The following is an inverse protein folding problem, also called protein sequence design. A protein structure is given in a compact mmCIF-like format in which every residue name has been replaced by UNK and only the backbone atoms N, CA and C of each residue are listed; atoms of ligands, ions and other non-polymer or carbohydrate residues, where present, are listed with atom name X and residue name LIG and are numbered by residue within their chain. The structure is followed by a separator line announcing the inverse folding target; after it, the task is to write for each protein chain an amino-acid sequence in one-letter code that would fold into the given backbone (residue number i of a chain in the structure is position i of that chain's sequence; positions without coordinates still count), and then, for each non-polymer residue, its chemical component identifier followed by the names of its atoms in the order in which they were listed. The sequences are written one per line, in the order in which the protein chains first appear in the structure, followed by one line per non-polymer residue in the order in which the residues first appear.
data_IF_320184789216
#
_entry.id   IF_320184789216
#
_cell.length_a   1.000
_cell.length_b   1.000
_cell.length_c   1.000
_cell.angle_alpha   90.00
_cell.angle_beta   90.00
_cell.angle_gamma   90.00
#
_symmetry.space_group_name_H-M   'P 1'
#
loop_
_entity.id
_entity.type
_entity.pdbx_description
1 polymer ?
#
# COMPACT_ATOMS: atom_id res chain seq x y z
N UNK A 1 -18.72 -59.08 0.98
CA UNK A 1 -19.09 -59.74 0.18
C UNK A 1 -19.96 -59.43 -0.59
N UNK A 2 -20.01 -59.14 -1.25
CA UNK A 2 -20.65 -59.40 -3.09
C UNK A 2 -19.57 -58.96 -4.23
N UNK A 3 -19.28 -60.04 -4.95
CA UNK A 3 -18.63 -60.02 -6.21
C UNK A 3 -19.24 -59.70 -7.45
N UNK A 4 -18.94 -58.66 -8.33
CA UNK A 4 -19.39 -58.82 -9.59
C UNK A 4 -18.67 -58.88 -10.49
N UNK A 5 -19.10 -59.74 -11.51
CA UNK A 5 -18.26 -60.71 -12.54
C UNK A 5 -18.23 -59.69 -13.86
N UNK A 6 -17.11 -59.96 -14.74
CA UNK A 6 -16.11 -59.82 -15.66
C UNK A 6 -17.74 -60.58 -16.96
N UNK A 7 -18.15 -59.44 -17.76
CA UNK A 7 -18.58 -60.67 -18.91
C UNK A 7 -17.82 -59.87 -20.23
N UNK A 8 -17.56 -60.91 -20.75
CA UNK A 8 -16.32 -61.11 -21.63
C UNK A 8 -17.46 -61.60 -22.88
N UNK A 9 -17.50 -61.13 -23.95
CA UNK A 9 -17.74 -61.46 -25.44
C UNK A 9 -17.12 -60.88 -26.46
N UNK A 10 -16.52 -61.57 -27.66
CA UNK A 10 -15.41 -61.03 -28.91
C UNK A 10 -16.69 -61.29 -29.65
N UNK A 11 -16.00 -59.98 -31.03
CA UNK A 11 -15.91 -59.98 -31.83
C UNK A 11 -16.90 -60.33 -33.03
N UNK A 12 -17.43 -59.89 -34.56
CA UNK A 12 -16.59 -59.97 -35.65
C UNK A 12 -15.88 -58.92 -36.46
N UNK A 13 -14.75 -59.02 -36.85
CA UNK A 13 -14.56 -58.29 -37.94
C UNK A 13 -14.78 -59.15 -39.52
N UNK A 14 -15.27 -58.56 -40.50
CA UNK A 14 -14.29 -58.30 -41.39
C UNK A 14 -14.35 -57.26 -42.57
N UNK A 15 -13.85 -56.91 -43.80
CA UNK A 15 -13.90 -56.25 -44.93
C UNK A 15 -13.38 -55.32 -45.54
N UNK A 16 -12.52 -55.50 -45.89
CA UNK A 16 -11.20 -54.56 -46.61
C UNK A 16 -11.92 -54.62 -48.33
N UNK A 17 -12.51 -53.08 -48.79
CA UNK A 17 -12.55 -52.64 -50.01
C UNK A 17 -11.71 -51.27 -50.19
N UNK A 18 -10.78 -51.70 -51.14
CA UNK A 18 -10.11 -50.50 -51.50
C UNK A 18 -10.67 -49.23 -52.89
N UNK A 19 -10.77 -48.22 -52.60
CA UNK A 19 -11.15 -47.15 -53.81
C UNK A 19 -9.87 -46.20 -53.52
N UNK A 20 -8.97 -46.12 -54.72
CA UNK A 20 -8.06 -45.05 -54.87
C UNK A 20 -9.33 -43.88 -55.64
N UNK A 21 -8.84 -42.49 -54.97
CA UNK A 21 -9.59 -41.15 -56.11
C UNK A 21 -8.28 -40.70 -55.34
N UNK A 22 -7.43 -39.90 -55.96
CA UNK A 22 -6.94 -38.71 -55.67
C UNK A 22 -7.22 -37.32 -55.78
N UNK A 23 -7.02 -36.51 -54.57
CA UNK A 23 -7.54 -35.47 -54.37
C UNK A 23 -6.36 -34.14 -53.95
N UNK A 24 -5.58 -33.67 -54.34
CA UNK A 24 -4.62 -32.40 -53.87
C UNK A 24 -4.44 -32.06 -52.87
N UNK A 25 -3.51 -31.93 -52.71
CA UNK A 25 -2.85 -31.66 -51.09
C UNK A 25 -2.58 -30.05 -51.21
N UNK A 26 -3.69 -30.08 -50.20
CA UNK A 26 -3.77 -28.50 -49.99
C UNK A 26 -3.17 -28.33 -48.55
N UNK A 27 -1.72 -28.02 -48.72
CA UNK A 27 -1.08 -27.48 -47.23
C UNK A 27 -1.79 -26.72 -46.03
N UNK A 28 -2.50 -26.82 -45.23
CA UNK A 28 -3.19 -25.92 -44.57
C UNK A 28 -2.11 -25.30 -43.67
N UNK A 29 -1.09 -24.39 -43.90
CA UNK A 29 0.09 -23.97 -42.62
C UNK A 29 -0.81 -23.46 -41.62
N UNK A 30 -1.49 -24.32 -40.60
CA UNK A 30 -1.80 -24.09 -39.03
C UNK A 30 -1.13 -22.91 -38.66
N UNK A 31 -0.69 -21.56 -38.96
CA UNK A 31 -0.04 -21.24 -37.95
C UNK A 31 -0.23 -20.91 -36.50
N UNK A 32 0.47 -21.85 -35.81
CA UNK A 32 -0.17 -21.50 -34.18
C UNK A 32 0.23 -20.10 -34.05
N UNK A 33 -0.54 -19.14 -33.75
CA UNK A 33 -0.74 -18.06 -33.03
C UNK A 33 -0.58 -17.96 -31.54
N UNK A 34 0.64 -18.51 -30.92
CA UNK A 34 1.19 -18.25 -29.78
C UNK A 34 0.57 -17.11 -29.27
N UNK A 35 -0.48 -16.77 -28.39
CA UNK A 35 -0.84 -15.63 -27.62
C UNK A 35 -0.30 -16.20 -26.73
N UNK A 36 1.72 -15.19 -26.84
CA UNK A 36 2.04 -15.30 -25.20
C UNK A 36 1.53 -14.26 -24.47
N UNK A 37 0.64 -14.77 -23.54
CA UNK A 37 0.11 -14.06 -22.93
C UNK A 37 1.49 -13.01 -21.63
N UNK A 38 1.81 -11.76 -22.12
CA UNK A 38 2.45 -11.18 -21.70
C UNK A 38 1.87 -10.70 -20.04
N UNK A 39 2.50 -11.14 -18.99
CA UNK A 39 2.43 -11.01 -17.98
C UNK A 39 1.92 -9.41 -17.65
N UNK A 40 0.89 -8.92 -17.21
CA UNK A 40 0.64 -7.41 -17.22
C UNK A 40 1.58 -6.80 -16.11
N UNK A 41 2.05 -5.40 -16.27
CA UNK A 41 3.25 -5.22 -16.05
C UNK A 41 2.80 -4.45 -14.63
N UNK A 42 3.26 -4.63 -13.33
CA UNK A 42 2.38 -4.39 -12.86
C UNK A 42 2.49 -3.15 -12.60
N UNK A 43 1.03 -2.45 -11.94
CA UNK A 43 0.63 -1.05 -12.03
C UNK A 43 0.76 0.23 -11.42
N UNK A 44 1.24 -0.79 -9.92
CA UNK A 44 1.90 0.06 -8.99
C UNK A 44 3.18 -0.69 -8.13
N UNK A 45 4.06 -0.29 -8.94
CA UNK A 45 5.59 -0.30 -7.75
C UNK A 45 5.67 -0.50 -6.26
N UNK A 46 6.24 -1.28 -5.92
CA UNK A 46 6.89 -0.59 -4.51
C UNK A 46 8.02 0.16 -4.35
N UNK A 47 7.65 1.61 -3.86
CA UNK A 47 8.07 1.96 -3.89
C UNK A 47 9.82 2.17 -2.86
N UNK A 48 11.02 2.27 -3.34
CA UNK A 48 12.36 2.47 -2.84
C UNK A 48 11.92 3.01 -1.72
N UNK A 49 12.45 2.91 -0.68
CA UNK A 49 12.81 3.38 1.22
C UNK A 49 13.85 4.90 0.51
N UNK A 50 13.58 6.14 1.37
CA UNK A 50 14.71 7.54 0.72
C UNK A 50 15.43 7.56 1.27
N UNK A 51 15.93 6.27 1.95
CA UNK A 51 16.93 6.01 3.17
C UNK A 51 17.26 4.66 3.07
N UNK A 52 18.70 4.20 3.57
CA UNK A 52 19.20 2.96 4.19
C UNK A 52 17.87 2.31 4.95
N UNK A 53 18.18 0.84 5.30
CA UNK A 53 17.62 -0.06 5.90
C UNK A 53 17.53 0.53 7.38
N UNK A 54 18.58 0.77 7.46
CA UNK A 54 19.08 1.05 9.15
C UNK A 54 19.25 2.28 9.46
N UNK A 55 19.13 3.46 8.54
CA UNK A 55 19.09 4.84 8.81
C UNK A 55 18.75 5.12 9.80
N UNK A 56 17.51 4.61 10.36
CA UNK A 56 16.29 5.00 11.26
C UNK A 56 17.08 4.47 13.16
N UNK A 57 17.83 3.64 12.86
CA UNK A 57 18.68 3.11 14.31
C UNK A 57 18.96 4.20 14.54
N UNK A 58 18.81 3.95 16.65
CA UNK A 58 18.18 3.07 17.19
C UNK A 58 16.53 2.98 17.59
N UNK A 59 16.26 4.21 16.73
CA UNK A 59 14.53 4.35 16.65
C UNK A 59 13.74 3.35 16.15
N UNK A 60 14.22 3.30 14.84
CA UNK A 60 13.16 1.84 14.00
C UNK A 60 14.60 1.01 13.62
N UNK A 61 14.47 -0.11 13.99
CA UNK A 61 15.32 -1.55 13.65
C UNK A 61 15.24 -1.96 12.21
N UNK A 62 16.89 -2.14 11.75
CA UNK A 62 16.49 -2.26 10.07
C UNK A 62 15.68 -3.70 10.13
N UNK A 63 15.44 -4.60 11.10
CA UNK A 63 14.03 -5.71 11.33
C UNK A 63 13.07 -4.82 10.87
N UNK A 64 12.77 -4.15 11.65
CA UNK A 64 11.52 -3.62 11.48
C UNK A 64 10.68 -3.07 10.19
N UNK A 65 11.74 -2.21 9.76
CA UNK A 65 11.93 -2.02 8.13
C UNK A 65 11.55 -2.94 7.37
N UNK A 66 12.37 -3.94 7.23
CA UNK A 66 12.51 -5.48 6.61
C UNK A 66 11.32 -5.99 6.84
N UNK A 67 10.71 -6.12 7.50
CA UNK A 67 9.24 -6.56 7.40
C UNK A 67 8.10 -5.65 7.37
N UNK A 68 8.21 -3.77 7.63
CA UNK A 68 7.37 -3.04 7.50
C UNK A 68 7.27 -2.53 6.07
N UNK A 69 8.61 -2.33 5.35
CA UNK A 69 8.12 -2.10 4.09
C UNK A 69 8.59 -3.45 3.21
N UNK A 70 9.42 -4.47 3.29
CA UNK A 70 9.97 -5.56 2.62
C UNK A 70 8.35 -6.63 2.69
N UNK A 71 7.79 -6.29 4.03
CA UNK A 71 6.63 -7.55 3.89
C UNK A 71 5.00 -7.15 3.71
N UNK A 72 4.91 -5.91 4.67
CA UNK A 72 3.67 -5.73 4.81
C UNK A 72 3.15 -4.35 3.49
N UNK A 73 3.99 -3.46 3.40
CA UNK A 73 3.96 -2.39 2.51
C UNK A 73 3.86 -3.17 1.17
N UNK A 74 4.69 -3.98 0.60
CA UNK A 74 4.95 -4.89 -0.42
C UNK A 74 3.72 -5.54 -0.62
N UNK A 75 3.11 -6.22 0.13
CA UNK A 75 2.19 -7.00 0.47
C UNK A 75 0.79 -6.33 -0.08
N UNK A 76 0.55 -4.99 0.32
CA UNK A 76 -0.41 -4.35 -0.12
C UNK A 76 -0.44 -3.88 -1.26
N UNK A 77 0.77 -3.82 -2.05
CA UNK A 77 1.14 -3.37 -3.74
C UNK A 77 0.92 -4.62 -4.51
N UNK A 78 1.26 -6.00 -4.09
CA UNK A 78 0.51 -7.20 -4.78
C UNK A 78 -0.55 -7.55 -4.61
N UNK A 79 -1.37 -7.47 -3.85
CA UNK A 79 -2.82 -7.37 -3.49
C UNK A 79 -3.44 -6.48 -4.41
N UNK A 80 -3.31 -5.06 -4.29
CA UNK A 80 -3.86 -4.29 -5.34
C UNK A 80 -3.72 -4.39 -6.79
N UNK A 81 -2.74 -4.30 -7.40
CA UNK A 81 -2.50 -4.72 -8.76
C UNK A 81 -3.00 -6.04 -8.79
N UNK A 82 -3.39 -6.98 -7.74
CA UNK A 82 -4.20 -8.28 -8.54
C UNK A 82 -5.80 -8.10 -8.43
N UNK A 83 -6.18 -7.20 -7.55
CA UNK A 83 -7.71 -6.50 -7.12
C UNK A 83 -7.97 -5.81 -8.47
N UNK A 84 -6.85 -4.80 -8.79
CA UNK A 84 -7.08 -3.67 -10.13
C UNK A 84 -6.90 -4.65 -11.50
N UNK A 85 -6.61 -5.94 -11.58
CA UNK A 85 -6.45 -6.36 -12.94
C UNK A 85 -7.65 -6.60 -13.72
N UNK A 86 -7.68 -6.38 -14.66
CA UNK A 86 -9.04 -6.22 -15.70
C UNK A 86 -10.35 -5.43 -15.18
N UNK A 87 -9.71 -4.32 -14.28
CA UNK A 87 -11.10 -3.32 -13.82
C UNK A 87 -10.91 -2.35 -14.38
N UNK A 88 -12.15 -1.00 -14.59
CA UNK A 88 -11.79 -0.15 -14.85
C UNK A 88 -10.52 1.14 -13.96
N UNK A 89 -10.30 0.72 -12.75
CA UNK A 89 -9.41 1.07 -12.39
C UNK A 89 -7.80 0.89 -12.38
N UNK A 90 -8.15 -0.37 -13.42
CA UNK A 90 -6.49 -0.46 -14.06
C UNK A 90 -6.01 0.89 -14.34
N UNK A 91 -4.38 0.82 -14.38
CA UNK A 91 -3.98 1.92 -14.65
C UNK A 91 -4.25 3.09 -14.52
N UNK A 92 -4.91 3.40 -13.51
CA UNK A 92 -5.35 4.59 -12.85
C UNK A 92 -4.44 5.43 -11.69
N UNK A 93 -3.96 6.37 -11.66
CA UNK A 93 -3.33 6.85 -10.41
C UNK A 93 -3.91 6.45 -9.21
N UNK A 94 -3.00 6.24 -8.17
CA UNK A 94 -3.12 5.71 -6.88
C UNK A 94 -4.06 6.63 -5.94
N UNK A 95 -4.20 7.93 -6.13
CA UNK A 95 -5.47 8.92 -5.64
C UNK A 95 -6.29 8.69 -6.36
N UNK A 96 -6.64 8.31 -7.64
CA UNK A 96 -7.76 8.33 -8.40
C UNK A 96 -8.53 7.04 -7.83
N UNK A 97 -7.80 5.93 -7.37
CA UNK A 97 -8.26 4.54 -7.03
C UNK A 97 -8.74 4.46 -6.15
N UNK A 98 -7.81 5.56 -4.98
CA UNK A 98 -8.26 5.60 -3.43
C UNK A 98 -9.70 6.44 -3.68
N UNK A 99 -9.70 7.56 -3.97
CA UNK A 99 -11.29 8.32 -4.20
C UNK A 99 -11.93 7.93 -5.05
N UNK A 100 -12.23 7.36 -5.77
CA UNK A 100 -12.85 5.93 -6.19
C UNK A 100 -13.56 5.06 -5.68
N UNK A 101 -12.87 4.65 -4.72
CA UNK A 101 -13.05 2.85 -4.05
C UNK A 101 -13.85 3.32 -2.39
N UNK A 102 -13.61 4.72 -1.80
CA UNK A 102 -13.70 5.41 -0.97
C UNK A 102 -14.85 5.12 -0.20
N UNK A 103 -15.67 5.50 -1.38
CA UNK A 103 -17.71 5.54 -0.52
C UNK A 103 -17.85 4.18 -1.24
N UNK A 104 -17.51 3.13 -1.65
CA UNK A 104 -17.92 1.99 -2.49
C UNK A 104 -17.54 0.65 -1.29
N UNK A 105 -18.80 0.09 -0.64
CA UNK A 105 -18.24 -0.90 0.13
C UNK A 105 -18.39 -1.90 -0.96
N UNK A 106 -18.51 -2.49 -1.66
CA UNK A 106 -18.28 -3.63 -2.87
C UNK A 106 -16.77 -3.54 -3.56
N UNK A 107 -16.63 -2.44 -2.97
CA UNK A 107 -14.68 -2.13 -3.55
C UNK A 107 -13.91 -2.08 -2.15
N UNK A 108 -14.87 -1.97 -1.24
CA UNK A 108 -13.89 -2.15 0.26
C UNK A 108 -11.91 -2.47 -0.33
N UNK A 109 -12.21 -3.91 -0.68
CA UNK A 109 -10.72 -4.39 -0.79
C UNK A 109 -9.81 -4.01 -1.43
N UNK A 110 -10.34 -2.72 -2.25
CA UNK A 110 -9.38 -1.79 -3.46
C UNK A 110 -8.93 -1.37 -2.66
N UNK A 111 -9.97 -0.34 -1.81
CA UNK A 111 -9.94 0.90 -1.21
C UNK A 111 -8.79 0.60 -0.35
N UNK A 112 -8.83 -0.02 0.70
CA UNK A 112 -8.03 -0.89 1.67
C UNK A 112 -6.49 -1.17 1.68
N UNK A 113 -6.62 -1.63 0.41
CA UNK A 113 -4.57 -1.96 -0.19
C UNK A 113 -4.47 -0.51 -1.14
N UNK A 114 -5.20 -0.01 -1.75
CA UNK A 114 -4.84 1.53 -2.20
C UNK A 114 -4.28 2.44 -1.44
N UNK A 115 -5.16 2.43 -0.14
CA UNK A 115 -5.24 3.29 0.84
C UNK A 115 -3.59 2.93 1.40
N UNK A 116 -3.53 1.97 1.76
CA UNK A 116 -2.11 1.57 2.83
C UNK A 116 -1.17 1.29 1.88
N UNK A 117 -1.00 1.26 0.51
CA UNK A 117 0.44 1.45 -0.39
C UNK A 117 0.62 2.85 -0.44
N UNK A 118 -0.45 4.15 -0.49
CA UNK A 118 -0.76 5.59 0.04
C UNK A 118 0.04 5.90 1.08
N UNK A 119 -0.89 4.96 2.25
CA UNK A 119 -0.12 5.90 3.77
C UNK A 119 1.62 4.71 3.94
N UNK A 120 1.79 4.12 3.91
CA UNK A 120 2.97 3.96 3.50
C UNK A 120 4.54 4.56 2.89
N UNK A 121 3.80 4.76 1.81
CA UNK A 121 4.57 5.76 0.82
C UNK A 121 5.05 7.20 1.64
N UNK A 122 3.99 7.76 1.86
CA UNK A 122 3.55 9.20 2.64
C UNK A 122 4.31 8.58 3.74
N UNK A 123 4.25 7.33 4.68
CA UNK A 123 5.02 7.48 5.92
C UNK A 123 6.76 7.66 6.05
N UNK A 124 7.06 6.83 5.15
CA UNK A 124 8.33 6.34 4.47
C UNK A 124 9.41 7.92 4.85
N UNK A 125 8.42 8.59 3.29
CA UNK A 125 8.95 10.37 3.53
C UNK A 125 8.90 11.20 4.77
N UNK A 126 7.45 11.37 5.64
CA UNK A 126 7.44 11.89 6.33
C UNK A 126 8.53 11.40 7.79
N UNK A 127 9.49 10.63 7.43
CA UNK A 127 10.49 10.18 8.57
C UNK A 127 11.70 10.52 7.70
N UNK A 128 12.43 10.76 8.45
CA UNK A 128 14.13 10.85 8.03
C UNK A 128 15.08 10.93 9.12
N UNK A 129 16.50 10.44 8.46
CA UNK A 129 17.67 9.88 9.58
C UNK A 129 17.85 11.49 10.12
N UNK A 130 18.35 11.28 11.60
CA UNK A 130 18.40 12.72 12.63
C UNK A 130 17.37 13.95 12.33
N UNK A 131 16.03 13.12 12.21
CA UNK A 131 15.01 14.28 11.90
C UNK A 131 14.45 14.96 13.35
N UNK A 132 12.87 15.58 13.28
CA UNK A 132 12.30 15.90 14.46
C UNK A 132 12.29 17.18 15.41
N UNK A 133 13.97 17.57 14.74
CA UNK A 133 14.56 18.90 15.73
C UNK A 133 13.15 20.52 14.93
N UNK A 134 14.13 21.47 14.73
CA UNK A 134 13.26 22.75 14.51
C UNK A 134 12.24 22.63 13.06
N UNK A 135 11.27 22.69 12.68
CA UNK A 135 10.44 23.10 11.39
C UNK A 135 11.22 23.97 10.87
N UNK A 136 11.60 24.12 9.00
CA UNK A 136 11.60 25.29 8.37
C UNK A 136 10.80 26.92 8.73
N UNK A 137 11.40 27.64 8.98
CA UNK A 137 11.32 28.89 9.32
C UNK A 137 9.54 28.98 9.16
N UNK A 138 8.88 29.01 8.00
CA UNK A 138 7.99 29.30 7.45
C UNK A 138 6.84 28.26 8.04
N UNK A 139 6.69 26.69 7.72
CA UNK A 139 6.37 25.96 8.93
C UNK A 139 6.36 26.21 9.89
N UNK A 140 7.14 26.34 10.57
CA UNK A 140 7.95 26.74 11.99
C UNK A 140 6.11 27.82 12.32
N UNK A 141 6.31 28.74 11.58
CA UNK A 141 5.36 29.86 12.06
C UNK A 141 4.00 29.40 11.42
N UNK A 142 3.80 28.41 11.24
CA UNK A 142 2.36 27.77 10.64
C UNK A 142 1.60 27.41 11.55
N UNK A 143 2.93 26.60 12.10
CA UNK A 143 2.84 25.55 13.86
C UNK A 143 2.94 26.37 14.94
N UNK A 144 3.07 27.29 15.10
CA UNK A 144 3.19 27.88 15.99
C UNK A 144 1.38 29.30 16.26
N UNK A 145 1.33 29.28 15.04
CA UNK A 145 -0.25 29.99 15.12
C UNK A 145 -1.32 29.15 15.45
N UNK A 146 -0.96 27.63 14.75
CA UNK A 146 -1.76 26.35 15.13
C UNK A 146 -1.87 25.82 16.19
N UNK A 147 -0.99 25.65 16.84
CA UNK A 147 -0.68 25.23 17.93
C UNK A 147 0.44 25.98 19.65
N UNK A 148 0.50 26.90 19.58
CA UNK A 148 1.32 27.83 20.24
C UNK A 148 2.73 27.50 20.06
N UNK A 149 2.94 26.18 19.39
CA UNK A 149 5.01 26.15 19.56
C UNK A 149 4.83 24.25 18.96
N UNK A 150 5.75 24.31 18.68
CA UNK A 150 6.27 22.96 17.89
C UNK A 150 6.44 22.04 19.11
N UNK A 151 6.67 21.92 20.37
CA UNK A 151 6.12 21.17 20.88
C UNK A 151 4.98 20.87 21.27
N UNK A 152 4.13 21.62 21.35
CA UNK A 152 2.80 21.88 21.30
C UNK A 152 2.23 20.82 20.19
N UNK A 153 2.65 21.22 18.96
CA UNK A 153 2.11 19.94 17.89
C UNK A 153 2.56 19.03 18.29
N UNK A 154 3.78 18.30 18.59
CA UNK A 154 4.31 17.11 18.42
C UNK A 154 3.48 16.49 19.60
N UNK A 155 3.77 17.10 20.80
CA UNK A 155 2.71 16.67 21.99
C UNK A 155 1.58 16.07 21.11
N UNK A 156 0.52 16.80 20.35
CA UNK A 156 -0.70 16.59 19.91
C UNK A 156 -0.89 15.76 19.27
N UNK A 157 0.59 15.79 18.56
CA UNK A 157 0.29 14.23 17.05
C UNK A 157 0.65 13.12 18.01
N UNK A 158 1.31 13.03 19.53
CA UNK A 158 1.86 11.73 19.74
C UNK A 158 0.71 11.65 20.38
N UNK A 159 -0.41 12.56 21.40
CA UNK A 159 -1.55 12.37 21.94
C UNK A 159 -2.53 11.69 20.96
N UNK A 160 -2.66 12.25 19.84
CA UNK A 160 -3.84 11.59 18.48
C UNK A 160 -2.86 9.86 18.12
N UNK A 161 -1.79 10.00 18.17
CA UNK A 161 -1.20 8.24 18.22
C UNK A 161 -1.56 7.58 19.07
N UNK A 162 -1.26 8.06 20.47
CA UNK A 162 -1.55 7.46 21.45
C UNK A 162 -3.49 6.51 21.48
N UNK A 163 -4.36 7.77 21.46
CA UNK A 163 -5.40 7.74 21.13
C UNK A 163 -6.28 6.92 20.16
N UNK A 164 -5.41 6.58 19.35
CA UNK A 164 -6.03 5.89 17.96
C UNK A 164 -6.17 4.61 18.72
N UNK A 165 -7.76 3.90 18.78
CA UNK A 165 -7.77 2.76 19.50
C UNK A 165 -7.62 1.55 18.03
N UNK A 166 -6.78 0.38 18.23
CA UNK A 166 -6.36 -0.70 17.69
C UNK A 166 -5.44 0.38 16.59
N UNK A 167 -5.27 -0.52 15.12
CA UNK A 167 -4.89 -0.01 14.13
C UNK A 167 -5.39 1.24 13.32
N UNK A 168 -4.37 2.34 12.77
CA UNK A 168 -4.65 3.33 12.76
C UNK A 168 -3.30 4.21 11.87
N UNK A 169 -3.53 5.78 12.20
CA UNK A 169 -2.37 6.82 11.78
C UNK A 169 -3.23 7.68 12.56
N UNK A 170 -1.61 8.71 12.92
CA UNK A 170 -1.37 10.30 13.21
C UNK A 170 -1.56 11.01 12.50
N UNK A 171 -1.72 12.15 12.17
CA UNK A 171 -1.53 13.17 11.26
C UNK A 171 -1.33 14.47 11.39
N UNK A 172 -0.53 14.95 10.99
CA UNK A 172 -0.64 16.31 10.47
C UNK A 172 -1.14 17.17 9.37
N UNK A 173 -1.98 17.64 9.23
CA UNK A 173 -2.91 18.13 8.10
C UNK A 173 -3.20 19.55 7.77
N UNK A 174 -3.32 20.12 6.89
CA UNK A 174 -4.01 21.53 6.37
C UNK A 174 -4.98 21.18 5.83
N UNK A 175 -6.04 21.99 7.02
CA UNK A 175 -7.71 22.28 6.59
C UNK A 175 -7.70 23.36 5.84
N UNK A 176 -7.93 23.75 4.59
CA UNK A 176 -7.57 25.17 4.05
C UNK A 176 -6.07 25.89 4.97
N UNK A 177 -6.37 27.12 5.57
CA UNK A 177 -5.04 27.82 5.88
C UNK A 177 -4.67 27.05 7.45
N UNK A 178 -5.05 25.96 8.18
CA UNK A 178 -5.50 26.04 8.92
C UNK A 178 -4.57 24.19 9.35
N UNK A 179 -3.43 24.46 10.37
CA UNK A 179 -3.20 23.17 10.75
C UNK A 179 -3.83 22.51 11.63
N UNK A 180 -4.38 21.21 11.69
CA UNK A 180 -4.73 20.48 12.21
C UNK A 180 -3.88 19.30 13.18
N UNK A 181 -4.12 18.38 13.91
CA UNK A 181 -3.80 16.88 13.91
C UNK A 181 -5.22 16.07 13.96
N UNK A 182 -4.97 15.31 13.11
CA UNK A 182 -6.09 13.93 12.78
C UNK A 182 -5.53 12.61 12.76
N UNK A 183 -7.11 11.48 13.37
CA UNK A 183 -6.78 10.10 13.46
C UNK A 183 -7.16 9.40 12.69
N UNK A 184 -7.17 8.62 11.70
CA UNK A 184 -7.74 7.45 11.06
C UNK A 184 -7.72 6.35 11.51
N UNK A 185 -8.61 5.32 10.89
CA UNK A 185 -8.71 4.21 11.58
C UNK A 185 -8.23 3.14 10.38
N UNK A 186 -7.18 2.06 10.49
CA UNK A 186 -7.16 1.27 10.09
C UNK A 186 -6.49 1.45 8.44
N UNK A 187 -7.14 1.68 7.49
CA UNK A 187 -6.54 1.86 5.92
C UNK A 187 -7.22 3.54 5.93
N UNK A 188 -7.95 4.23 6.69
CA UNK A 188 -8.26 5.25 6.12
C UNK A 188 -7.23 6.41 6.14
N UNK A 189 -7.62 7.47 5.16
CA UNK A 189 -6.04 8.74 5.17
C UNK A 189 -7.18 9.81 4.90
N UNK A 190 -6.63 11.22 5.43
CA UNK A 190 -7.63 12.42 4.95
C UNK A 190 -7.66 12.93 3.67
N UNK A 191 -6.90 12.11 2.79
CA UNK A 191 -7.28 12.69 1.50
C UNK A 191 -8.92 12.47 1.04
N UNK A 192 -9.41 11.27 1.96
CA UNK A 192 -10.93 11.20 1.71
C UNK A 192 -11.79 12.19 2.29
N UNK A 193 -11.51 12.37 3.12
CA UNK A 193 -11.76 13.71 3.94
C UNK A 193 -11.80 15.65 3.43
N UNK A 194 -11.03 15.11 2.23
CA UNK A 194 -10.38 16.80 1.70
C UNK A 194 -9.60 17.39 2.55
N UNK A 195 -8.89 16.88 3.00
CA UNK A 195 -7.72 17.14 3.74
C UNK A 195 -6.21 17.31 3.55
N UNK A 196 -5.72 18.20 3.37
CA UNK A 196 -3.74 17.77 2.87
C UNK A 196 -3.06 17.11 3.90
N UNK A 197 -2.93 16.00 4.00
CA UNK A 197 -1.66 15.51 5.13
C UNK A 197 -0.70 16.29 4.68
N UNK A 198 0.32 16.44 5.70
CA UNK A 198 1.82 17.17 5.99
C UNK A 198 2.33 16.24 6.34
N UNK A 199 2.39 15.16 7.56
CA UNK A 199 2.89 14.05 8.44
C UNK A 199 2.18 12.99 9.17
N UNK A 200 2.24 11.73 8.53
CA UNK A 200 1.78 10.49 9.05
C UNK A 200 2.52 9.95 10.40
N UNK A 201 2.36 9.32 11.31
CA UNK A 201 2.66 8.28 12.33
C UNK A 201 1.81 7.23 12.29
N UNK A 202 2.45 6.09 11.90
CA UNK A 202 1.58 4.84 11.87
C UNK A 202 1.67 4.30 12.88
N UNK A 203 0.26 3.95 13.68
CA UNK A 203 0.55 3.11 14.73
C UNK A 203 -0.81 2.11 14.71
N UNK A 204 0.23 1.28 13.63
CA UNK A 204 0.01 -0.06 13.70
C UNK A 204 0.94 -1.06 13.91
N UNK A 205 0.14 -1.82 14.84
CA UNK A 205 1.21 -2.73 15.65
C UNK A 205 2.51 -3.41 14.99
N UNK A 206 2.15 -3.88 13.65
CA UNK A 206 3.40 -4.45 13.04
C UNK A 206 4.83 -2.96 12.55
N UNK A 207 4.26 -1.81 12.64
CA UNK A 207 5.11 -0.54 12.83
C UNK A 207 6.27 -0.44 13.87
N UNK A 208 6.41 -0.80 15.12
CA UNK A 208 6.57 -0.79 16.13
C UNK A 208 6.81 -1.96 17.30
N UNK A 209 6.09 -3.32 16.96
CA UNK A 209 6.33 -3.85 17.83
C UNK A 209 8.02 -4.77 18.02
N UNK A 210 8.24 -4.90 17.16
CA UNK A 210 9.76 -5.91 17.65
C UNK A 210 10.73 -4.74 18.35
N UNK A 211 10.50 -3.80 18.22
CA UNK A 211 11.32 -2.85 19.01
C UNK A 211 10.80 -1.63 20.24
N UNK A 212 9.48 -2.05 20.04
CA UNK A 212 8.94 -1.41 21.35
C UNK A 212 7.62 -2.37 22.02
N UNK A 213 7.33 -3.51 21.24
CA UNK A 213 6.32 -3.95 21.82
C UNK A 213 4.89 -3.04 22.33
N UNK A 214 3.99 -3.24 23.53
CA UNK A 214 2.87 -2.71 23.94
C UNK A 214 3.42 -1.68 24.08
N UNK A 215 4.82 -0.68 23.93
CA UNK A 215 5.06 0.77 24.23
C UNK A 215 5.03 1.53 23.38
N UNK A 216 4.09 1.95 22.48
CA UNK A 216 3.41 3.03 21.60
C UNK A 216 3.67 3.87 21.97
N UNK A 217 3.77 4.35 23.31
CA UNK A 217 4.12 6.19 23.93
C UNK A 217 5.29 6.15 23.97
N UNK A 218 6.19 5.28 23.62
CA UNK A 218 8.07 5.19 23.48
C UNK A 218 7.97 5.15 22.58
N UNK A 219 7.74 4.51 21.10
CA UNK A 219 7.62 4.28 19.68
C UNK A 219 7.19 6.06 19.22
N UNK A 220 5.88 6.47 19.42
CA UNK A 220 5.66 7.83 19.03
C UNK A 220 6.38 9.18 19.39
N UNK A 221 6.45 8.79 20.53
CA UNK A 221 7.55 10.01 21.15
C UNK A 221 8.70 9.78 20.40
N UNK A 222 9.42 9.16 20.51
CA UNK A 222 10.94 8.70 19.75
C UNK A 222 10.74 9.32 18.08
N UNK A 223 9.84 8.73 17.95
CA UNK A 223 9.38 9.29 16.08
C UNK A 223 9.32 10.67 16.28
N UNK A 224 8.33 11.61 16.77
CA UNK A 224 8.37 12.53 16.98
C UNK A 224 9.29 13.37 17.09
N UNK A 225 10.39 13.23 18.18
CA UNK A 225 11.29 13.64 18.52
C UNK A 225 12.38 13.86 17.68
N UNK A 226 13.13 12.26 16.52
CA UNK A 226 14.48 11.93 16.20
C UNK A 226 14.15 11.95 14.82
N UNK A 227 12.88 11.09 14.46
CA UNK A 227 12.73 10.67 12.89
C UNK A 227 11.60 12.04 11.85
N UNK A 228 10.88 12.63 13.09
CA UNK A 228 10.24 13.48 11.53
C UNK A 228 10.62 14.34 10.48
N UNK A 229 10.00 14.59 9.39
CA UNK A 229 10.71 15.03 8.23
C UNK A 229 10.14 16.27 8.08
N UNK A 230 10.56 17.53 8.81
CA UNK A 230 9.65 19.01 8.59
C UNK A 230 9.91 19.13 6.92
N UNK A 231 10.98 19.11 6.34
CA UNK A 231 11.14 19.43 4.89
C UNK A 231 10.36 18.86 4.12
N UNK A 232 9.78 17.57 4.61
CA UNK A 232 8.50 17.04 3.62
C UNK A 232 7.23 17.63 3.57
N UNK A 233 6.57 17.84 5.03
CA UNK A 233 5.80 18.27 5.36
C UNK A 233 5.60 20.12 5.08
N UNK A 234 6.67 20.83 4.90
CA UNK A 234 6.58 21.98 4.06
C UNK A 234 6.27 21.41 2.42
N UNK A 235 6.80 20.60 1.86
CA UNK A 235 6.48 21.05 0.52
C UNK A 235 5.14 19.88 0.41
N UNK A 236 4.65 19.32 1.46
CA UNK A 236 3.35 19.26 1.26
C UNK A 236 2.34 20.18 1.54
N UNK A 237 2.76 20.74 2.39
CA UNK A 237 2.14 22.38 2.57
C UNK A 237 2.03 23.44 1.13
N UNK A 238 2.91 23.29 0.12
CA UNK A 238 3.21 23.88 -0.66
C UNK A 238 2.46 23.67 -2.23
N UNK A 239 2.09 22.02 -1.52
CA UNK A 239 1.46 21.42 -2.75
C UNK A 239 0.20 22.00 -3.14
N UNK A 240 -0.26 22.70 -4.09
CA UNK A 240 -2.20 22.99 -4.38
C UNK A 240 -2.56 21.51 -4.89
N UNK A 241 -3.53 21.58 -4.40
CA UNK A 241 -4.95 20.40 -4.20
C UNK A 241 -5.11 20.45 -5.83
#
# INVERSE_FOLDING_TARGET
MHAFKQDDTPHPAPGRRSFLIGAPACLLALGSLSTGTRAAEPQHALPTLPYPIDALDPVLSASTLGHHHGKHHKGYVDNLNRLLAGTELAGQPLENVILRSAAQPAQAAVFNNAAQVWNHTFYWQSLRPRGGGEPPAELKHRIEEAFGSVAACKKELTTAALAQFGSGWAWLVADGERLRVVRTNNAELPLTQGLRPLLTIDVWEHAYYIDYQNRRADYANAVADRLINWEFALENLHRHS
#
